data_IF_510864136927
#
_entry.id   IF_510864136927
#
_cell.length_a   1.000
_cell.length_b   1.000
_cell.length_c   1.000
_cell.angle_alpha   90.00
_cell.angle_beta   90.00
_cell.angle_gamma   90.00
#
_symmetry.space_group_name_H-M   'P 1'
#
loop_
_entity.id
_entity.type
_entity.pdbx_description
1 polymer ?
#
# COMPACT_ATOMS: atom_id res chain seq x y z
N UNK A 1 -19.65 -20.28 -4.45
CA UNK A 1 -19.25 -19.95 -2.80
C UNK A 1 -18.54 -20.78 -2.14
N UNK A 2 -17.57 -20.57 -1.44
CA UNK A 2 -16.89 -21.18 -1.00
C UNK A 2 -16.63 -21.22 0.70
N UNK A 3 -17.64 -22.40 1.67
CA UNK A 3 -17.60 -22.15 3.45
C UNK A 3 -18.61 -20.80 3.65
N UNK A 4 -19.38 -20.95 2.80
CA UNK A 4 -20.05 -19.25 3.24
C UNK A 4 -19.80 -18.06 2.23
N UNK A 5 -18.58 -17.95 2.19
CA UNK A 5 -18.06 -17.19 1.89
C UNK A 5 -18.61 -16.80 -0.34
N UNK A 6 -18.87 -15.41 -0.33
CA UNK A 6 -18.95 -15.15 -1.92
C UNK A 6 -17.40 -15.19 -2.34
N UNK A 7 -16.96 -15.17 -3.41
CA UNK A 7 -15.03 -15.29 -3.77
C UNK A 7 -15.67 -14.17 -5.00
N UNK A 8 -15.48 -13.12 -5.55
CA UNK A 8 -15.67 -12.46 -6.94
C UNK A 8 -13.80 -11.55 -7.42
N UNK A 9 -13.71 -12.02 -8.45
CA UNK A 9 -12.16 -11.64 -8.76
C UNK A 9 -12.11 -11.72 -10.34
N UNK A 10 -11.35 -10.54 -10.86
CA UNK A 10 -11.20 -10.72 -11.94
C UNK A 10 -10.71 -11.84 -12.96
N UNK A 11 -9.77 -12.18 -12.40
CA UNK A 11 -8.98 -13.67 -12.84
C UNK A 11 -9.27 -14.65 -12.18
N UNK A 12 -9.75 -16.00 -13.03
CA UNK A 12 -9.43 -16.93 -12.81
C UNK A 12 -8.48 -17.78 -11.98
N UNK A 13 -7.50 -17.02 -12.71
CA UNK A 13 -6.62 -18.29 -11.80
C UNK A 13 -6.10 -17.18 -10.55
N UNK A 14 -6.36 -16.12 -10.21
CA UNK A 14 -6.13 -15.86 -8.83
C UNK A 14 -6.96 -16.68 -7.73
N UNK A 15 -8.85 -16.92 -8.39
CA UNK A 15 -9.15 -17.29 -7.19
C UNK A 15 -8.63 -18.98 -7.10
N UNK A 16 -8.17 -19.79 -8.42
CA UNK A 16 -7.27 -20.89 -8.31
C UNK A 16 -6.38 -20.89 -7.33
N UNK A 17 -5.28 -20.21 -6.97
CA UNK A 17 -4.42 -19.87 -6.35
C UNK A 17 -4.83 -19.30 -4.69
N UNK A 18 -5.86 -18.80 -4.61
CA UNK A 18 -6.36 -18.52 -3.17
C UNK A 18 -6.65 -19.91 -2.91
N UNK A 19 -7.52 -20.71 -3.15
CA UNK A 19 -8.61 -21.90 -2.88
C UNK A 19 -6.97 -22.68 -2.68
N UNK A 20 -6.12 -23.07 -3.33
CA UNK A 20 -4.81 -23.54 -3.42
C UNK A 20 -4.50 -23.51 -2.17
N UNK A 21 -3.96 -22.17 -2.07
CA UNK A 21 -3.02 -21.77 -0.83
C UNK A 21 -3.96 -22.11 0.55
N UNK A 22 -5.56 -22.12 0.49
CA UNK A 22 -5.89 -22.56 1.76
C UNK A 22 -5.68 -23.68 2.01
N UNK A 23 -5.74 -24.73 1.09
CA UNK A 23 -5.16 -26.21 1.42
C UNK A 23 -3.72 -26.93 1.67
N UNK A 24 -3.13 -25.80 1.66
CA UNK A 24 -1.63 -25.80 1.67
C UNK A 24 -1.46 -25.23 3.40
N UNK A 25 -2.39 -24.31 3.77
CA UNK A 25 -2.23 -23.82 5.38
C UNK A 25 -1.58 -22.70 4.69
N UNK A 26 -1.38 -22.21 4.29
CA UNK A 26 -0.75 -20.80 4.09
C UNK A 26 -1.76 -19.65 3.72
N UNK A 27 -2.08 -19.66 5.15
CA UNK A 27 -2.80 -18.48 5.77
C UNK A 27 -2.01 -17.10 5.79
N UNK A 28 -3.01 -15.57 5.56
CA UNK A 28 -2.44 -14.27 6.17
C UNK A 28 -2.12 -14.27 7.39
N UNK A 29 -3.38 -14.53 8.20
CA UNK A 29 -3.44 -15.13 9.36
C UNK A 29 -2.02 -15.55 10.52
N UNK A 30 -0.84 -16.33 9.53
CA UNK A 30 0.07 -16.99 10.06
C UNK A 30 1.30 -16.40 9.58
N UNK A 31 1.04 -14.77 9.04
CA UNK A 31 1.81 -14.01 8.54
C UNK A 31 2.26 -13.27 9.81
N UNK A 32 3.57 -13.26 10.15
CA UNK A 32 4.01 -12.19 10.80
C UNK A 32 3.83 -10.58 11.08
N UNK A 33 4.06 -10.38 9.60
CA UNK A 33 3.59 -8.70 9.67
C UNK A 33 2.21 -8.51 9.42
N UNK A 34 1.26 -9.64 9.20
CA UNK A 34 -0.53 -9.39 9.60
C UNK A 34 -0.73 -9.21 10.71
N UNK A 35 0.00 -9.80 11.77
CA UNK A 35 -0.10 -10.45 13.20
C UNK A 35 0.11 -8.99 13.58
N UNK A 36 1.56 -8.39 13.72
CA UNK A 36 2.12 -7.28 14.27
C UNK A 36 1.15 -6.17 14.11
N UNK A 37 0.84 -5.74 12.71
CA UNK A 37 -0.18 -4.67 12.39
C UNK A 37 -1.49 -5.39 13.15
N UNK A 38 -2.28 -6.55 12.95
CA UNK A 38 -3.57 -6.72 14.06
C UNK A 38 -3.46 -6.39 15.25
N UNK A 39 -2.29 -6.67 16.47
CA UNK A 39 -1.89 -6.84 17.63
C UNK A 39 -2.30 -4.59 17.87
N UNK A 40 -1.70 -4.36 16.63
CA UNK A 40 -1.71 -2.67 17.01
C UNK A 40 -2.67 -2.35 16.91
N UNK A 41 -4.14 -2.65 15.94
CA UNK A 41 -4.99 -2.30 15.65
C UNK A 41 -5.92 -2.66 16.62
N UNK A 42 -5.83 -3.76 17.22
CA UNK A 42 -6.23 -3.86 18.37
C UNK A 42 -6.22 -3.29 19.41
N UNK A 43 -5.16 -2.90 19.38
CA UNK A 43 -4.74 -1.88 20.55
C UNK A 43 -5.63 -0.41 20.53
N UNK A 44 -5.39 0.38 19.12
CA UNK A 44 -5.95 1.20 18.71
C UNK A 44 -7.28 1.29 18.96
N UNK A 45 -8.31 0.18 18.23
CA UNK A 45 -9.56 0.53 18.20
C UNK A 45 -10.16 -1.22 18.97
N UNK A 46 -9.99 -1.59 20.42
CA UNK A 46 -10.92 -2.58 20.49
C UNK A 46 -12.17 -2.84 20.42
N UNK A 47 -12.29 -3.98 20.33
CA UNK A 47 -14.00 -4.36 20.12
C UNK A 47 -14.43 -4.60 18.56
N UNK A 48 -15.59 -4.44 18.12
CA UNK A 48 -16.45 -5.01 16.99
C UNK A 48 -16.13 -3.89 16.01
N UNK A 49 -15.87 -4.23 14.76
CA UNK A 49 -15.07 -3.30 13.90
C UNK A 49 -15.87 -3.54 12.63
N UNK A 50 -16.18 -2.38 11.81
CA UNK A 50 -16.78 -2.77 10.69
C UNK A 50 -16.36 -2.81 9.37
N UNK A 51 -15.31 -2.49 9.03
CA UNK A 51 -13.92 -3.43 8.00
C UNK A 51 -12.61 -2.90 8.78
N UNK A 52 -11.56 -3.80 8.44
CA UNK A 52 -10.21 -3.97 8.50
C UNK A 52 -9.96 -3.89 7.25
N UNK A 53 -8.14 -3.25 6.99
CA UNK A 53 -7.58 -3.68 5.40
C UNK A 53 -5.81 -3.67 5.85
N UNK A 54 -5.91 -4.93 5.45
CA UNK A 54 -3.91 -4.77 5.67
C UNK A 54 -3.00 -4.75 4.63
N UNK A 55 -2.33 -3.85 4.42
CA UNK A 55 -1.54 -3.70 3.02
C UNK A 55 0.29 -4.25 3.47
N UNK A 56 0.83 -4.93 2.41
CA UNK A 56 2.08 -4.73 2.03
C UNK A 56 2.68 -3.67 1.62
N UNK A 57 2.97 -2.62 2.65
CA UNK A 57 3.42 -1.49 1.91
C UNK A 57 4.26 -1.71 0.73
N UNK A 58 5.38 -2.25 0.80
CA UNK A 58 6.65 -2.91 0.33
C UNK A 58 6.37 -3.43 -0.97
N UNK A 59 5.49 -3.88 -1.06
CA UNK A 59 4.89 -5.27 -2.52
C UNK A 59 4.04 -4.20 -3.23
N UNK A 60 3.13 -3.44 -2.36
CA UNK A 60 2.51 -2.38 -3.15
C UNK A 60 2.97 -1.20 -3.96
N UNK A 61 4.07 -1.07 -3.46
CA UNK A 61 5.49 0.12 -4.25
C UNK A 61 5.98 -0.63 -5.20
N UNK A 62 6.50 -1.93 -4.88
CA UNK A 62 7.79 -2.29 -5.58
C UNK A 62 7.38 -2.26 -7.22
N UNK A 63 6.39 -2.21 -8.03
CA UNK A 63 5.88 -2.31 -9.32
C UNK A 63 6.34 -0.37 -9.74
N UNK A 64 5.79 0.52 -9.06
CA UNK A 64 5.85 1.55 -9.16
C UNK A 64 6.94 2.16 -8.68
N UNK A 65 8.24 1.94 -8.14
CA UNK A 65 9.31 2.34 -7.85
C UNK A 65 10.68 1.40 -8.93
N UNK A 66 9.89 0.27 -9.04
CA UNK A 66 10.84 -0.20 -10.32
C UNK A 66 10.68 0.13 -11.65
N UNK A 67 9.93 0.47 -11.98
CA UNK A 67 9.40 1.46 -13.80
C UNK A 67 9.83 2.86 -13.33
N UNK A 68 9.97 3.40 -12.09
CA UNK A 68 10.55 4.51 -12.09
C UNK A 68 12.11 4.50 -12.22
N UNK A 69 12.78 3.27 -11.42
CA UNK A 69 13.82 3.37 -11.95
C UNK A 69 14.30 2.91 -13.06
N UNK A 70 14.03 2.07 -13.64
CA UNK A 70 13.87 1.83 -15.12
C UNK A 70 13.79 2.98 -16.09
N UNK A 71 13.18 4.20 -15.46
CA UNK A 71 13.00 5.72 -16.47
C UNK A 71 11.58 5.10 -17.41
N UNK A 72 11.12 4.39 -16.85
CA UNK A 72 9.76 3.80 -17.60
C UNK A 72 8.18 4.67 -17.00
N UNK A 73 8.52 5.34 -16.61
CA UNK A 73 7.49 6.13 -15.70
C UNK A 73 7.57 8.00 -16.29
N UNK A 74 7.42 8.15 -17.44
CA UNK A 74 6.82 9.39 -17.94
C UNK A 74 6.42 10.26 -17.09
N UNK A 75 6.79 11.32 -16.94
CA UNK A 75 6.87 12.82 -15.91
C UNK A 75 5.20 12.63 -15.14
N UNK A 76 5.92 12.43 -13.67
CA UNK A 76 4.96 11.18 -12.58
C UNK A 76 3.76 12.16 -12.58
N UNK A 77 2.66 11.60 -12.84
CA UNK A 77 1.44 12.01 -12.23
C UNK A 77 0.95 10.89 -11.32
N UNK A 78 2.43 10.14 -11.06
CA UNK A 78 2.05 9.04 -9.31
C UNK A 78 1.88 10.04 -8.61
N UNK A 79 1.03 8.91 -7.47
CA UNK A 79 0.85 9.57 -6.09
C UNK A 79 2.32 9.98 -5.28
N UNK A 80 3.52 9.77 -5.59
CA UNK A 80 4.71 9.84 -4.94
C UNK A 80 5.06 11.05 -5.29
N UNK A 81 5.04 11.08 -6.82
CA UNK A 81 5.39 12.04 -7.37
C UNK A 81 4.80 13.86 -6.94
N UNK A 82 3.53 13.74 -7.22
CA UNK A 82 2.77 14.61 -5.88
C UNK A 82 3.16 15.05 -4.78
N UNK A 83 3.09 13.80 -4.09
CA UNK A 83 3.56 13.95 -2.31
C UNK A 83 5.00 14.51 -2.45
N UNK A 84 6.23 13.96 -3.22
CA UNK A 84 7.59 14.67 -3.20
C UNK A 84 7.69 16.06 -4.30
N UNK A 85 6.89 16.58 -4.84
CA UNK A 85 6.56 17.62 -5.50
C UNK A 85 6.45 18.65 -4.04
N UNK A 86 5.29 18.03 -3.68
CA UNK A 86 4.46 19.15 -2.49
C UNK A 86 5.63 18.75 -1.54
N UNK A 87 6.29 18.18 -0.73
CA UNK A 87 7.10 18.04 0.13
C UNK A 87 8.57 19.05 -0.20
N UNK A 88 8.88 19.19 -1.65
CA UNK A 88 10.29 20.01 -1.84
C UNK A 88 9.85 21.24 -2.28
N UNK A 89 8.62 21.29 -2.65
CA UNK A 89 7.79 23.31 -3.31
C UNK A 89 8.44 23.97 -2.10
N UNK A 90 8.87 25.12 -2.28
CA UNK A 90 9.07 25.94 -1.00
C UNK A 90 7.87 27.06 -1.23
N UNK A 91 7.63 27.88 -0.20
CA UNK A 91 6.88 29.00 -0.23
C UNK A 91 7.10 29.68 -1.41
N UNK A 92 8.15 30.15 -1.38
CA UNK A 92 9.06 31.26 -2.43
C UNK A 92 8.34 30.50 -3.89
N UNK A 93 8.85 28.93 -4.40
CA UNK A 93 8.30 28.73 -5.70
C UNK A 93 6.87 28.62 -5.81
N UNK A 94 6.00 28.93 -5.20
CA UNK A 94 4.64 28.78 -5.20
C UNK A 94 3.70 30.52 -5.61
N UNK A 95 4.48 31.28 -4.68
CA UNK A 95 4.50 32.58 -5.21
C UNK A 95 4.61 32.77 -7.00
N UNK A 96 5.67 32.37 -7.46
CA UNK A 96 6.40 32.63 -8.75
C UNK A 96 5.79 32.02 -9.69
N UNK A 97 4.75 30.78 -9.18
CA UNK A 97 4.00 29.98 -10.28
C UNK A 97 4.87 28.97 -11.05
N UNK A 98 6.47 29.16 -10.87
CA UNK A 98 7.38 27.94 -11.04
C UNK A 98 6.77 26.61 -10.80
N UNK A 99 6.01 26.17 -11.49
CA UNK A 99 5.98 24.18 -11.06
C UNK A 99 7.39 23.59 -11.79
N UNK A 100 8.41 23.54 -10.48
CA UNK A 100 9.55 23.02 -10.51
C UNK A 100 9.15 21.22 -10.81
N UNK A 101 9.25 20.76 -12.07
CA UNK A 101 9.25 19.67 -12.58
C UNK A 101 10.46 18.95 -12.27
N UNK A 102 10.53 18.40 -11.12
CA UNK A 102 11.48 17.91 -10.42
C UNK A 102 11.67 16.44 -11.65
N UNK A 103 12.35 15.89 -12.10
CA UNK A 103 13.03 15.20 -12.79
C UNK A 103 13.77 14.29 -12.18
N UNK A 104 13.23 13.16 -11.08
CA UNK A 104 13.55 12.22 -11.14
C UNK A 104 14.31 11.24 -12.01
N UNK A 105 15.67 11.05 -11.98
CA UNK A 105 16.57 10.57 -12.25
C UNK A 105 16.24 8.86 -12.07
N UNK A 106 15.48 8.48 -12.39
CA UNK A 106 15.35 6.83 -12.00
C UNK A 106 16.61 5.71 -11.89
N UNK A 107 17.59 6.03 -12.60
CA UNK A 107 19.06 5.68 -12.39
C UNK A 107 20.12 5.75 -11.30
N UNK A 108 19.66 6.91 -10.82
CA UNK A 108 20.52 7.35 -9.31
C UNK A 108 19.49 6.76 -8.35
N UNK A 109 18.41 5.66 -8.62
CA UNK A 109 17.55 5.12 -7.24
C UNK A 109 18.34 3.95 -6.61
N UNK A 110 18.50 3.57 -5.83
CA UNK A 110 19.06 2.10 -5.11
C UNK A 110 18.27 0.96 -5.46
N UNK A 111 18.65 0.31 -5.38
CA UNK A 111 17.72 -1.35 -5.63
C UNK A 111 17.07 -1.30 -4.41
N UNK A 112 15.61 -1.47 -5.13
CA UNK A 112 14.69 -1.55 -4.36
C UNK A 112 14.87 -2.25 -2.89
N UNK A 113 15.03 -3.65 -3.10
CA UNK A 113 15.82 -4.33 -1.26
C UNK A 113 16.33 -3.10 -0.56
N UNK A 114 17.14 -2.26 -1.00
CA UNK A 114 17.73 -0.88 0.15
C UNK A 114 16.90 -0.44 0.47
N UNK A 115 15.65 -0.23 0.04
CA UNK A 115 14.56 0.80 0.41
C UNK A 115 13.51 0.30 0.94
N UNK A 116 13.22 -1.03 0.49
CA UNK A 116 12.69 -1.74 0.92
C UNK A 116 12.01 -1.50 2.97
N UNK A 117 13.16 -1.74 3.11
CA UNK A 117 13.04 -1.25 4.78
C UNK A 117 12.25 -0.27 5.47
N UNK A 118 12.07 1.04 4.35
CA UNK A 118 11.21 1.53 4.57
C UNK A 118 9.52 1.60 4.97
N UNK A 119 9.38 0.72 4.09
CA UNK A 119 8.15 0.58 3.28
C UNK A 119 7.37 -0.53 4.81
N UNK A 120 7.19 0.14 6.26
CA UNK A 120 6.44 -1.03 6.69
C UNK A 120 4.93 -1.38 6.59
N UNK A 121 4.27 -2.35 6.46
CA UNK A 121 3.15 -3.01 6.60
C UNK A 121 2.44 -2.09 7.11
N UNK A 122 0.93 -1.92 6.46
CA UNK A 122 0.26 -0.66 6.89
C UNK A 122 -1.46 -1.44 7.77
N UNK A 123 -2.21 -0.93 8.24
CA UNK A 123 -3.47 -1.53 8.44
C UNK A 123 -4.27 -0.39 8.68
N UNK A 124 -5.58 -0.36 8.43
CA UNK A 124 -6.74 0.08 8.42
C UNK A 124 -7.85 -0.50 9.59
N UNK A 125 -8.55 0.06 10.16
CA UNK A 125 -9.33 -0.05 10.58
C UNK A 125 -10.81 0.72 11.31
N UNK A 126 -11.56 0.28 10.73
CA UNK A 126 -13.10 1.40 10.74
C UNK A 126 -14.40 1.12 11.47
N UNK A 127 -14.96 1.57 12.44
CA UNK A 127 -15.69 1.11 13.48
C UNK A 127 -17.13 2.22 12.59
N UNK A 128 -18.29 1.62 12.38
CA UNK A 128 -19.47 2.37 12.99
C UNK A 128 -20.14 2.94 14.03
N UNK A 129 -20.30 3.69 13.99
CA UNK A 129 -20.76 4.13 14.98
C UNK A 129 -22.38 5.03 14.60
N UNK A 130 -23.26 5.75 15.59
CA UNK A 130 -24.53 6.31 15.32
C UNK A 130 -24.96 7.11 14.76
N UNK A 131 -23.31 8.09 14.85
CA UNK A 131 -23.83 9.62 14.31
C UNK A 131 -22.48 9.58 13.50
N UNK A 132 -21.54 8.01 12.92
CA UNK A 132 -20.83 8.50 11.69
C UNK A 132 -19.72 7.11 11.88
N UNK A 133 -18.44 7.28 11.29
CA UNK A 133 -17.57 6.78 10.91
C UNK A 133 -16.42 6.73 11.84
N UNK A 134 -16.03 5.81 12.35
CA UNK A 134 -14.29 6.41 13.05
C UNK A 134 -13.10 5.25 12.66
#
# INVERSE_FOLDING_TARGET
MTDGHLLVASHLTFLEKMLAAKAKGDQLSDAPDFREVEVTLNQLLPGAVAARCFRRTDEAYRPTYELLRQGKMPESETLLGRLLNRLLTTPEDEEEGVLRKQKIDGRQLPPFEMVRRYFSPAGIVVRSLDDGWF
#
